data_IF_401516131674
#
_entry.id   IF_401516131674
#
_cell.length_a   1.000
_cell.length_b   1.000
_cell.length_c   1.000
_cell.angle_alpha   90.00
_cell.angle_beta   90.00
_cell.angle_gamma   90.00
#
_symmetry.space_group_name_H-M   'P 1'
#
loop_
_entity.id
_entity.type
_entity.pdbx_description
1 polymer ?
#
# COMPACT_ATOMS: atom_id res chain seq x y z
N UNK A 1 48.82 -18.84 -40.68
CA UNK A 1 49.51 -19.78 -39.92
C UNK A 1 50.46 -19.75 -39.19
N UNK A 2 49.55 -18.81 -37.85
CA UNK A 2 49.79 -20.14 -36.50
C UNK A 2 49.47 -19.05 -35.14
N UNK A 3 48.81 -18.63 -34.32
CA UNK A 3 47.98 -19.93 -33.93
C UNK A 3 47.04 -19.10 -32.57
N UNK A 4 45.85 -19.13 -32.68
CA UNK A 4 45.16 -18.66 -31.37
C UNK A 4 45.83 -19.56 -30.32
N UNK A 5 46.15 -18.80 -29.37
CA UNK A 5 45.77 -19.28 -27.71
C UNK A 5 45.40 -18.32 -26.60
N UNK A 6 44.38 -19.95 -26.75
CA UNK A 6 42.99 -19.60 -25.83
C UNK A 6 43.56 -19.29 -24.52
N UNK A 7 42.54 -18.48 -24.26
CA UNK A 7 41.94 -17.32 -22.73
C UNK A 7 42.18 -18.60 -21.63
N UNK A 8 42.66 -18.74 -20.63
CA UNK A 8 42.66 -19.13 -19.65
C UNK A 8 41.03 -19.03 -18.64
N UNK A 9 40.46 -20.48 -18.80
CA UNK A 9 39.18 -20.49 -18.20
C UNK A 9 39.32 -20.36 -16.49
N UNK A 10 39.19 -18.99 -16.05
CA UNK A 10 39.07 -19.10 -14.53
C UNK A 10 38.18 -20.70 -14.17
N UNK A 11 38.68 -20.89 -13.05
CA UNK A 11 38.28 -21.97 -12.50
C UNK A 11 37.18 -21.51 -11.63
N UNK A 12 35.99 -21.33 -11.94
CA UNK A 12 34.65 -21.39 -10.90
C UNK A 12 34.83 -22.36 -9.77
N UNK A 13 34.81 -21.92 -8.53
CA UNK A 13 34.26 -22.98 -7.48
C UNK A 13 33.41 -23.77 -8.06
N UNK A 14 33.20 -25.10 -7.13
CA UNK A 14 31.64 -25.38 -6.93
C UNK A 14 30.96 -24.52 -6.59
N UNK A 15 29.56 -23.79 -7.62
CA UNK A 15 27.95 -24.15 -7.85
C UNK A 15 27.98 -23.80 -5.93
N UNK A 16 27.50 -22.45 -5.22
CA UNK A 16 26.99 -22.60 -4.00
C UNK A 16 25.81 -23.78 -3.82
N UNK A 17 25.65 -24.63 -3.00
CA UNK A 17 24.59 -25.97 -2.83
C UNK A 17 23.36 -24.38 -2.57
N UNK A 18 22.18 -24.72 -3.67
CA UNK A 18 21.35 -24.51 -3.61
C UNK A 18 20.53 -24.09 -2.13
N UNK A 19 20.22 -22.72 -1.76
CA UNK A 19 20.29 -22.51 0.03
C UNK A 19 18.37 -22.72 -0.32
N UNK A 20 18.42 -24.00 0.83
CA UNK A 20 16.74 -24.44 0.67
C UNK A 20 15.61 -23.28 0.86
N UNK A 21 14.86 -23.39 -0.12
CA UNK A 21 14.00 -22.12 -0.71
C UNK A 21 13.01 -22.09 0.57
N UNK A 22 13.29 -21.36 1.48
CA UNK A 22 12.46 -21.05 2.52
C UNK A 22 11.23 -21.02 2.33
N UNK A 23 10.48 -22.66 2.91
CA UNK A 23 9.15 -22.65 3.38
C UNK A 23 8.18 -21.69 3.54
N UNK A 24 7.27 -21.32 3.03
CA UNK A 24 6.41 -20.37 2.75
C UNK A 24 5.87 -21.02 4.72
N UNK A 25 5.65 -18.96 4.92
CA UNK A 25 5.16 -19.57 6.51
C UNK A 25 3.80 -20.50 6.61
N UNK A 26 3.61 -21.34 7.79
CA UNK A 26 2.43 -22.00 7.92
C UNK A 26 1.47 -20.40 7.67
N UNK A 27 0.23 -21.00 7.38
CA UNK A 27 -0.90 -20.07 7.01
C UNK A 27 -1.48 -19.17 7.93
N UNK A 28 -1.62 -17.76 8.12
CA UNK A 28 -1.84 -17.10 9.36
C UNK A 28 -3.20 -17.42 9.77
N UNK A 29 -3.20 -17.44 10.47
CA UNK A 29 -4.87 -17.44 11.65
C UNK A 29 -5.57 -16.54 10.31
N UNK A 30 -6.68 -17.26 10.44
CA UNK A 30 -7.96 -16.31 9.63
C UNK A 30 -8.27 -15.07 10.83
N UNK A 31 -8.13 -14.16 9.58
CA UNK A 31 -8.43 -12.68 10.19
C UNK A 31 -9.38 -12.18 10.67
N UNK A 32 -9.99 -12.12 11.61
CA UNK A 32 -10.85 -11.88 12.33
C UNK A 32 -11.47 -10.72 11.51
N UNK A 33 -12.10 -10.74 10.54
CA UNK A 33 -12.53 -9.56 9.83
C UNK A 33 -13.25 -8.28 10.57
N UNK A 34 -12.02 -7.43 10.34
CA UNK A 34 -12.46 -6.26 11.61
C UNK A 34 -14.08 -6.08 11.15
N UNK A 35 -14.61 -5.20 12.04
CA UNK A 35 -16.14 -4.22 11.68
C UNK A 35 -16.07 -3.48 10.72
N UNK A 36 -15.44 -3.72 9.41
CA UNK A 36 -15.06 -2.85 7.94
C UNK A 36 -15.43 -3.56 6.81
N UNK A 37 -15.90 -4.99 7.15
CA UNK A 37 -16.22 -5.53 5.96
C UNK A 37 -18.02 -5.16 6.25
N UNK A 38 -18.29 -5.18 4.81
CA UNK A 38 -19.56 -4.84 4.97
C UNK A 38 -20.65 -5.74 3.45
N UNK A 39 -22.37 -5.92 4.27
CA UNK A 39 -22.59 -6.99 3.16
C UNK A 39 -23.37 -6.58 1.40
N UNK A 40 -23.32 -4.65 2.15
CA UNK A 40 -23.18 -4.01 0.49
C UNK A 40 -22.86 -2.91 0.99
N UNK A 41 -22.95 -2.08 -0.22
CA UNK A 41 -22.10 -1.02 -0.77
C UNK A 41 -22.92 0.73 0.40
N UNK A 42 -24.03 0.24 0.10
CA UNK A 42 -24.62 1.50 1.05
C UNK A 42 -24.47 1.48 2.36
N UNK A 43 -24.08 -0.13 3.18
CA UNK A 43 -23.79 -0.03 4.64
C UNK A 43 -22.31 0.45 4.60
N UNK A 44 -21.82 0.15 3.66
CA UNK A 44 -20.11 0.57 3.66
C UNK A 44 -20.20 2.13 3.62
N UNK A 45 -20.46 2.49 2.67
CA UNK A 45 -20.83 4.16 2.45
C UNK A 45 -21.21 4.57 3.59
N UNK A 46 -22.72 4.40 4.60
CA UNK A 46 -22.73 4.51 5.52
C UNK A 46 -21.92 4.98 6.87
N UNK A 47 -20.72 4.14 6.86
CA UNK A 47 -20.18 3.45 7.84
C UNK A 47 -18.99 4.76 7.69
N UNK A 48 -18.38 4.73 6.17
CA UNK A 48 -17.09 5.14 5.88
C UNK A 48 -17.81 6.91 6.14
N UNK A 49 -18.97 7.26 5.76
CA UNK A 49 -19.40 8.57 6.21
C UNK A 49 -19.41 9.35 7.71
N UNK A 50 -19.53 7.98 8.87
CA UNK A 50 -19.36 8.67 9.90
C UNK A 50 -17.92 8.67 10.03
N UNK A 51 -17.09 7.42 9.68
CA UNK A 51 -15.56 7.74 9.84
C UNK A 51 -15.18 8.84 9.56
N UNK A 52 -15.44 9.60 8.26
CA UNK A 52 -14.94 11.04 7.32
C UNK A 52 -15.41 12.19 8.97
N UNK A 53 -16.44 12.00 9.30
CA UNK A 53 -16.88 12.91 10.09
C UNK A 53 -16.14 12.91 11.22
N UNK A 54 -15.54 12.08 12.11
CA UNK A 54 -14.95 11.57 13.12
C UNK A 54 -13.71 11.94 12.50
N UNK A 55 -13.26 11.84 11.62
CA UNK A 55 -11.78 11.73 11.25
C UNK A 55 -11.78 13.26 10.64
N UNK A 56 -12.31 14.28 10.41
CA UNK A 56 -12.54 15.82 10.17
C UNK A 56 -12.31 16.55 11.23
N UNK A 57 -12.77 16.22 12.71
CA UNK A 57 -12.57 17.09 13.81
C UNK A 57 -11.21 16.73 14.16
N UNK A 58 -10.69 15.64 13.97
CA UNK A 58 -8.75 15.38 13.92
C UNK A 58 -8.10 16.07 13.83
N UNK A 59 -7.30 16.37 14.73
CA UNK A 59 -5.59 17.22 14.22
C UNK A 59 -4.98 16.78 13.13
N UNK A 60 -4.27 17.25 12.69
CA UNK A 60 -3.61 16.68 11.44
C UNK A 60 -2.67 15.68 12.15
N UNK A 61 -2.16 15.81 13.18
CA UNK A 61 -0.99 14.98 14.03
C UNK A 61 -1.28 13.50 14.34
N UNK A 62 -2.78 13.51 14.36
CA UNK A 62 -3.61 12.14 14.44
C UNK A 62 -3.47 11.58 13.11
N UNK A 63 -3.64 12.07 11.67
CA UNK A 63 -3.78 11.68 10.68
C UNK A 63 -2.44 11.15 10.25
N UNK A 64 -1.26 11.93 10.67
CA UNK A 64 0.30 11.36 10.89
C UNK A 64 0.24 10.22 11.45
N UNK A 65 -0.17 9.57 12.76
CA UNK A 65 0.05 8.58 13.33
C UNK A 65 -0.54 7.42 12.93
N UNK A 66 -2.22 7.68 12.65
CA UNK A 66 -2.48 6.46 11.50
C UNK A 66 -1.80 6.04 10.52
N UNK A 67 -1.18 7.75 9.63
CA UNK A 67 0.05 7.10 8.54
C UNK A 67 0.84 5.84 9.27
N UNK A 68 1.56 6.52 10.01
CA UNK A 68 2.43 5.62 10.36
C UNK A 68 1.99 4.56 11.04
N UNK A 69 1.51 4.14 11.29
CA UNK A 69 0.70 2.95 11.78
C UNK A 69 0.50 2.06 10.57
N UNK A 70 -0.34 2.75 9.42
CA UNK A 70 -0.61 1.92 8.64
C UNK A 70 0.80 1.52 8.10
N UNK A 71 1.62 2.53 7.58
CA UNK A 71 3.60 1.74 7.13
C UNK A 71 3.69 1.01 7.93
N UNK A 72 3.95 1.11 9.11
CA UNK A 72 4.31 -0.39 10.42
C UNK A 72 3.99 -1.44 10.37
N UNK A 73 2.06 -1.64 10.19
CA UNK A 73 1.47 -2.73 9.91
C UNK A 73 1.72 -3.57 8.51
N UNK A 74 1.41 -2.83 7.43
CA UNK A 74 2.12 -3.05 6.25
C UNK A 74 3.27 -3.61 5.81
N UNK A 75 4.46 -2.84 6.61
CA UNK A 75 5.81 -3.86 6.03
C UNK A 75 5.59 -4.95 7.22
N UNK A 76 5.51 -4.94 8.24
CA UNK A 76 5.12 -6.48 8.77
C UNK A 76 4.60 -7.07 8.46
N UNK A 77 3.45 -7.15 7.40
CA UNK A 77 2.65 -7.82 7.29
C UNK A 77 3.19 -7.98 5.10
N UNK A 78 4.11 -7.51 4.66
CA UNK A 78 4.12 -6.86 3.07
C UNK A 78 4.47 -8.53 2.68
N UNK A 79 5.04 -9.75 3.25
CA UNK A 79 5.31 -11.00 2.83
C UNK A 79 3.81 -11.85 2.52
N UNK A 80 3.13 -11.43 4.07
CA UNK A 80 2.33 -12.49 4.04
C UNK A 80 1.01 -12.35 2.79
N UNK A 81 0.66 -10.48 2.82
CA UNK A 81 -0.16 -9.75 2.35
C UNK A 81 0.08 -9.94 0.36
N UNK A 82 1.82 -10.24 0.49
CA UNK A 82 2.25 -10.32 -1.10
C UNK A 82 1.43 -12.32 -1.53
N UNK A 83 1.93 -13.32 -0.39
CA UNK A 83 1.59 -14.55 -0.51
C UNK A 83 0.19 -14.78 -1.07
N UNK A 84 -0.05 -14.19 -0.41
CA UNK A 84 -2.40 -14.74 -0.25
C UNK A 84 -2.11 -13.57 -1.48
N UNK A 85 -2.17 -12.80 -2.19
CA UNK A 85 -2.44 -12.06 -3.01
C UNK A 85 -1.93 -12.91 -4.67
N UNK A 86 -0.80 -13.25 -4.26
CA UNK A 86 -0.48 -14.39 -5.67
C UNK A 86 -0.89 -15.61 -5.49
N UNK A 87 -0.43 -16.24 -4.38
CA UNK A 87 -1.66 -17.21 -4.25
C UNK A 87 -3.39 -17.54 -4.61
N UNK A 88 -4.02 -16.34 -4.51
CA UNK A 88 -5.54 -15.94 -5.26
C UNK A 88 -5.30 -15.78 -6.46
N UNK A 89 -4.37 -15.02 -6.90
CA UNK A 89 -4.89 -14.41 -8.26
C UNK A 89 -4.25 -15.36 -9.50
N UNK A 90 -3.04 -15.96 -9.07
CA UNK A 90 -2.01 -16.39 -9.93
C UNK A 90 -1.25 -15.78 -10.63
N UNK A 91 -0.93 -14.78 -10.84
CA UNK A 91 -0.42 -13.37 -11.46
C UNK A 91 0.95 -13.09 -10.95
N UNK A 92 1.61 -12.85 -11.15
CA UNK A 92 3.13 -12.28 -11.37
C UNK A 92 3.98 -13.22 -10.15
N UNK A 93 5.21 -12.57 -9.71
CA UNK A 93 6.21 -13.13 -8.50
C UNK A 93 5.61 -12.93 -7.18
N UNK A 94 6.26 -14.01 -6.46
CA UNK A 94 5.68 -13.50 -4.64
C UNK A 94 6.78 -12.51 -4.37
N UNK A 95 7.92 -12.70 -4.75
CA UNK A 95 9.03 -11.51 -4.22
C UNK A 95 8.62 -10.21 -4.74
N UNK A 96 8.35 -9.94 -6.27
CA UNK A 96 8.00 -8.90 -6.87
C UNK A 96 6.62 -8.14 -6.01
N UNK A 97 6.03 -8.91 -5.59
CA UNK A 97 4.68 -8.36 -4.73
C UNK A 97 5.15 -8.03 -3.03
N UNK A 98 5.97 -8.55 -3.11
CA UNK A 98 7.28 -7.68 -1.45
C UNK A 98 7.19 -6.56 -1.81
N UNK A 99 7.89 -6.56 -2.75
CA UNK A 99 8.65 -5.19 -3.14
C UNK A 99 7.74 -4.02 -3.27
N UNK A 100 6.89 -4.45 -3.98
CA UNK A 100 5.34 -3.29 -4.01
C UNK A 100 4.93 -3.07 -3.05
N UNK A 101 4.60 -4.08 -2.19
CA UNK A 101 3.56 -3.89 -0.80
C UNK A 101 4.69 -3.07 0.07
N UNK A 102 6.46 -3.32 0.12
CA UNK A 102 6.90 -2.22 0.78
C UNK A 102 7.31 -1.14 0.29
N UNK A 103 7.40 -0.75 -1.52
CA UNK A 103 7.37 0.50 -1.76
C UNK A 103 6.25 1.28 -1.81
N UNK A 104 4.95 1.19 -1.66
CA UNK A 104 3.79 1.85 -1.46
C UNK A 104 4.22 2.29 0.17
N UNK A 105 4.46 1.36 1.45
CA UNK A 105 4.40 1.50 2.52
C UNK A 105 5.75 2.74 2.95
N UNK A 106 6.69 2.70 2.08
CA UNK A 106 7.65 3.04 2.34
C UNK A 106 7.78 4.67 1.31
N UNK A 107 7.20 4.85 0.80
CA UNK A 107 7.30 5.69 -0.31
C UNK A 107 6.33 6.38 -1.00
N UNK A 108 5.03 5.81 -0.49
CA UNK A 108 3.80 6.69 -0.61
C UNK A 108 4.15 8.26 -0.02
N UNK A 109 3.63 9.27 -0.48
CA UNK A 109 3.72 10.10 0.42
C UNK A 109 2.54 10.56 1.07
N UNK A 110 3.04 11.18 2.45
CA UNK A 110 1.71 11.33 3.90
C UNK A 110 1.09 12.22 3.67
N UNK A 111 0.78 13.23 4.97
CA UNK A 111 0.98 14.78 4.91
C UNK A 111 1.37 15.44 4.68
N UNK A 112 3.02 15.21 3.96
CA UNK A 112 3.93 16.41 3.88
C UNK A 112 3.80 16.74 2.48
N UNK A 113 2.78 16.29 1.90
CA UNK A 113 2.36 16.75 0.49
C UNK A 113 1.22 17.66 0.73
N UNK A 114 0.75 18.19 1.60
CA UNK A 114 -0.33 19.40 1.83
C UNK A 114 -0.02 20.56 2.09
N UNK A 115 0.92 20.79 1.57
CA UNK A 115 1.25 22.19 1.98
C UNK A 115 1.00 23.92 1.60
N UNK A 116 0.37 24.58 2.37
CA UNK A 116 -0.18 25.44 2.22
C UNK A 116 0.57 26.66 0.98
N UNK A 117 -0.44 27.11 0.19
CA UNK A 117 -0.11 28.40 -0.46
C UNK A 117 -0.55 29.90 0.00
N UNK A 118 0.47 30.48 0.43
CA UNK A 118 0.20 31.85 1.23
C UNK A 118 0.51 33.33 0.13
N UNK A 119 -0.32 33.94 -0.09
CA UNK A 119 0.06 35.17 -0.77
C UNK A 119 0.20 36.62 -0.13
N UNK A 120 1.43 37.62 0.26
CA UNK A 120 0.83 38.68 1.09
C UNK A 120 0.84 39.98 0.50
N UNK A 121 0.30 40.76 0.51
CA UNK A 121 0.60 42.26 0.00
C UNK A 121 -0.44 43.22 0.60
N UNK A 122 -0.60 44.35 -0.55
CA UNK A 122 -1.69 45.23 -0.17
C UNK A 122 -3.11 45.34 0.01
N UNK A 123 -3.49 44.43 -0.76
CA UNK A 123 -4.75 43.34 -0.97
C UNK A 123 -4.85 42.53 0.24
N UNK A 124 -4.05 42.33 1.50
CA UNK A 124 -4.59 41.94 2.33
C UNK A 124 -3.51 40.17 2.43
N UNK A 125 -4.11 39.06 2.47
CA UNK A 125 -3.02 37.70 2.96
C UNK A 125 -4.57 36.65 1.82
N UNK A 126 -3.83 35.99 1.39
CA UNK A 126 -4.63 35.05 0.20
C UNK A 126 -4.26 33.38 1.24
N UNK A 127 -4.88 32.69 1.54
CA UNK A 127 -4.25 31.14 1.96
C UNK A 127 -4.90 30.25 0.99
N UNK A 128 -4.48 29.46 0.02
CA UNK A 128 -5.08 28.27 -0.28
C UNK A 128 -4.36 26.73 0.20
N UNK A 129 -5.24 26.20 0.82
CA UNK A 129 -5.16 24.73 1.23
C UNK A 129 -5.99 23.88 0.57
N UNK A 130 -5.53 22.32 1.19
CA UNK A 130 -5.93 21.28 0.21
C UNK A 130 -6.87 20.52 1.61
N UNK A 131 -8.18 20.72 1.00
CA UNK A 131 -9.60 20.36 1.94
C UNK A 131 -9.88 18.86 1.44
N UNK A 132 -10.46 18.24 2.66
CA UNK A 132 -10.56 16.81 2.15
C UNK A 132 -12.00 17.03 1.43
N UNK A 133 -12.22 15.67 0.38
CA UNK A 133 -13.17 15.40 -0.77
C UNK A 133 -14.73 14.89 0.59
N UNK A 134 -14.33 13.85 1.13
CA UNK A 134 -15.16 13.23 1.77
C UNK A 134 -14.54 11.75 2.15
N UNK A 135 -15.99 11.16 1.33
CA UNK A 135 -16.01 9.86 1.12
C UNK A 135 -15.42 9.53 -0.46
N UNK A 136 -14.27 9.06 -0.36
CA UNK A 136 -13.63 7.97 -1.91
C UNK A 136 -14.21 6.74 -2.01
N UNK A 137 -14.49 6.53 -3.34
CA UNK A 137 -14.65 5.08 -3.90
C UNK A 137 -13.14 4.70 -4.53
N UNK A 138 -12.76 3.72 -4.17
CA UNK A 138 -11.61 2.63 -4.95
C UNK A 138 -11.86 1.56 -5.62
N UNK A 139 -11.50 1.22 -6.84
CA UNK A 139 -11.45 0.57 -7.60
C UNK A 139 -10.19 -0.78 -7.75
N UNK A 140 -10.08 -1.52 -7.13
CA UNK A 140 -8.92 -2.15 -6.54
C UNK A 140 -9.05 -3.40 -7.65
N UNK A 141 -7.39 -3.20 -8.63
CA UNK A 141 -7.59 -4.29 -9.62
C UNK A 141 -6.82 -5.55 -9.03
N UNK A 142 -7.11 -6.83 -10.19
CA UNK A 142 -6.57 -7.72 -9.60
C UNK A 142 -4.75 -7.70 -9.73
N UNK A 143 -4.12 -7.09 -10.36
CA UNK A 143 -2.73 -7.29 -11.13
C UNK A 143 -1.84 -6.73 -9.31
N UNK A 144 -2.17 -5.56 -8.38
CA UNK A 144 -1.67 -4.90 -7.37
C UNK A 144 -2.90 -4.71 -6.70
N UNK A 145 -3.28 -5.93 -6.15
CA UNK A 145 -4.37 -5.60 -5.44
C UNK A 145 -4.15 -5.08 -3.51
N UNK A 146 -3.28 -5.35 -3.28
CA UNK A 146 -2.46 -4.96 -1.64
C UNK A 146 -1.67 -3.71 -2.06
N UNK A 147 -1.22 -3.61 -2.84
CA UNK A 147 -0.40 -1.99 -3.10
C UNK A 147 -0.62 -1.46 -3.59
N UNK A 148 -2.23 -1.13 -4.18
CA UNK A 148 -2.71 -0.22 -4.34
C UNK A 148 -4.01 0.31 -3.25
N UNK A 149 -4.37 -0.77 -2.34
CA UNK A 149 -5.17 -0.32 -0.97
C UNK A 149 -4.13 0.27 -0.10
N UNK A 150 -2.95 -0.16 0.18
CA UNK A 150 -1.78 0.72 0.41
C UNK A 150 -1.62 1.73 0.11
N UNK A 151 -1.11 2.43 -0.92
CA UNK A 151 -1.35 3.40 -1.11
C UNK A 151 -2.18 4.11 -1.27
N UNK A 152 -3.15 3.89 -1.96
CA UNK A 152 -4.96 4.65 -2.07
C UNK A 152 -4.97 4.93 -0.39
N UNK A 153 -4.86 4.25 0.60
CA UNK A 153 -5.02 4.46 2.14
C UNK A 153 -4.29 5.33 2.56
N UNK A 154 -3.16 5.15 2.32
CA UNK A 154 -2.14 6.17 2.85
C UNK A 154 -2.53 7.62 2.29
N UNK A 155 -2.53 7.70 0.87
CA UNK A 155 -3.15 9.16 0.36
C UNK A 155 -4.32 10.01 1.20
N UNK A 156 -5.22 9.04 1.13
CA UNK A 156 -6.65 9.29 1.23
C UNK A 156 -6.64 9.82 2.23
N UNK A 157 -6.31 9.21 3.82
CA UNK A 157 -6.32 9.59 5.16
C UNK A 157 -5.33 10.71 5.36
N UNK A 158 -4.25 10.87 4.84
CA UNK A 158 -3.26 12.55 4.50
C UNK A 158 -4.59 13.59 4.12
N UNK A 159 -4.71 13.59 3.31
CA UNK A 159 -5.70 14.31 2.51
C UNK A 159 -7.13 14.62 3.88
N UNK A 160 -6.94 13.54 4.63
CA UNK A 160 -8.63 13.60 5.62
C UNK A 160 -9.96 13.03 5.22
N UNK A 161 -9.63 11.80 4.11
CA UNK A 161 -11.00 11.64 3.16
C UNK A 161 -11.00 9.98 4.21
N UNK A 162 -12.41 9.44 4.28
CA UNK A 162 -12.48 7.93 3.99
C UNK A 162 -12.89 7.41 2.96
N UNK A 163 -12.33 5.80 2.97
CA UNK A 163 -12.10 5.14 1.64
C UNK A 163 -13.05 4.12 1.72
N UNK A 164 -13.48 3.84 0.90
CA UNK A 164 -14.75 1.99 0.37
C UNK A 164 -13.97 1.77 -0.79
N UNK A 165 -13.35 0.17 -0.37
CA UNK A 165 -12.90 -0.37 -1.38
C UNK A 165 -13.41 -1.59 -2.47
N UNK A 166 -13.95 -1.17 -3.63
CA UNK A 166 -14.01 -2.50 -4.32
C UNK A 166 -12.97 -3.14 -5.00
N UNK A 167 -13.01 -4.63 -4.62
CA UNK A 167 -11.47 -5.05 -4.65
C UNK A 167 -11.94 -6.29 -6.68
N UNK A 168 -11.43 -6.42 -7.61
CA UNK A 168 -11.38 -7.20 -8.71
C UNK A 168 -11.97 -8.26 -8.17
N UNK A 169 -13.34 -9.35 -8.71
CA UNK A 169 -13.33 -10.88 -7.91
C UNK A 169 -12.50 -11.79 -8.37
N UNK A 170 -11.42 -11.66 -8.71
CA UNK A 170 -9.99 -12.45 -8.77
C UNK A 170 -9.24 -11.83 -8.05
N UNK A 171 -9.70 -11.16 -6.93
CA UNK A 171 -8.96 -10.49 -5.90
C UNK A 171 -9.21 -10.17 -4.83
N UNK A 172 -10.21 -10.89 -4.22
CA UNK A 172 -11.56 -10.64 -3.40
C UNK A 172 -10.94 -11.04 -1.90
N UNK A 173 -10.18 -11.47 -1.64
CA UNK A 173 -9.77 -12.43 -0.20
C UNK A 173 -9.22 -11.19 0.70
#
# INVERSE_FOLDING_TARGET
MAELRQGERVRHGPLPEPTVAAQPPPPAPSLRHGDNLFPDVDSAIAAARIAYLQLFELPLSVREQMIAHIRRVMRENAQVLAHEAWQETGMGRYEDKIQKNLLNANKTPGTEILDPAAWSGDGGLTLVEYAPYGVIGGIIPSTNPTSTVICNSIGMVAAGNAVVFNAHPGARA
#
